data_IF_574631262529
#
_entry.id   IF_574631262529
#
_cell.length_a   1.000
_cell.length_b   1.000
_cell.length_c   1.000
_cell.angle_alpha   90.00
_cell.angle_beta   90.00
_cell.angle_gamma   90.00
#
_symmetry.space_group_name_H-M   'P 1'
#
loop_
_entity.id
_entity.type
_entity.pdbx_description
1 polymer ?
#
# COMPACT_ATOMS: atom_id res chain seq x y z
N UNK A 1 10.70 11.20 20.88
CA UNK A 1 10.68 11.43 19.26
C UNK A 1 12.23 10.93 18.71
N UNK A 2 13.77 11.65 19.19
CA UNK A 2 14.81 11.54 18.61
C UNK A 2 14.84 9.56 19.00
N UNK A 3 14.81 9.04 20.00
CA UNK A 3 15.47 7.82 19.85
C UNK A 3 14.53 6.83 18.95
N UNK A 4 13.50 7.15 18.71
CA UNK A 4 12.59 6.22 17.55
C UNK A 4 13.23 6.45 16.47
N UNK A 5 13.74 7.60 15.98
CA UNK A 5 14.30 8.10 14.19
C UNK A 5 15.75 7.68 14.64
N UNK A 6 16.78 7.31 15.72
CA UNK A 6 17.92 6.84 15.29
C UNK A 6 17.82 5.14 15.19
N UNK A 7 17.16 4.95 15.65
CA UNK A 7 16.09 3.31 15.59
C UNK A 7 16.07 2.27 14.56
N UNK A 8 15.44 4.14 13.20
CA UNK A 8 14.76 3.92 12.52
C UNK A 8 15.88 3.94 10.85
N UNK A 9 17.08 4.77 11.39
CA UNK A 9 18.37 4.68 10.64
C UNK A 9 19.11 3.77 10.46
N UNK A 10 18.95 3.08 11.50
CA UNK A 10 20.07 1.77 11.47
C UNK A 10 19.58 0.44 10.85
N UNK A 11 18.31 0.33 9.84
CA UNK A 11 17.82 -0.56 9.62
C UNK A 11 17.90 0.06 7.62
N UNK A 12 18.56 0.76 7.37
CA UNK A 12 18.13 1.73 6.35
C UNK A 12 16.78 2.22 6.15
N UNK A 13 16.56 3.98 6.19
CA UNK A 13 15.62 4.82 5.96
C UNK A 13 14.93 4.05 5.08
N UNK A 14 13.91 4.22 6.10
CA UNK A 14 12.31 3.91 5.29
C UNK A 14 12.01 5.12 4.11
N UNK A 15 12.33 4.37 2.69
CA UNK A 15 12.25 5.71 1.79
C UNK A 15 11.15 4.40 0.38
N UNK A 16 10.52 5.87 -0.39
CA UNK A 16 9.09 5.72 -1.25
C UNK A 16 9.89 4.46 -2.43
N UNK A 17 11.12 5.18 -3.14
CA UNK A 17 12.01 4.21 -3.97
C UNK A 17 12.07 2.71 -3.47
N UNK A 18 12.30 2.39 -2.13
CA UNK A 18 12.63 1.05 -1.91
C UNK A 18 11.51 0.60 -1.95
N UNK A 19 10.46 1.31 -1.35
CA UNK A 19 8.67 0.44 -0.62
C UNK A 19 8.35 0.20 -2.42
N UNK A 20 8.67 1.03 -3.42
CA UNK A 20 7.79 0.97 -4.56
C UNK A 20 8.32 -0.25 -5.41
N UNK A 21 10.39 -0.26 -5.13
CA UNK A 21 10.74 -1.56 -5.58
C UNK A 21 10.42 -2.70 -5.19
N UNK A 22 10.15 -3.08 -3.93
CA UNK A 22 9.46 -4.12 -2.91
C UNK A 22 7.89 -4.49 -3.97
N UNK A 23 7.03 -3.67 -3.76
CA UNK A 23 5.76 -3.95 -4.44
C UNK A 23 6.16 -4.47 -5.93
N UNK A 24 6.98 -3.45 -6.80
CA UNK A 24 6.64 -4.02 -7.92
C UNK A 24 7.31 -5.42 -8.00
N UNK A 25 8.15 -5.77 -7.43
CA UNK A 25 8.81 -7.03 -7.42
C UNK A 25 7.64 -8.27 -7.17
N UNK A 26 6.57 -7.86 -6.03
CA UNK A 26 5.76 -9.32 -5.09
C UNK A 26 4.40 -8.69 -6.21
N UNK A 27 3.96 -7.48 -6.73
CA UNK A 27 2.82 -7.06 -7.66
C UNK A 27 2.18 -8.18 -8.58
N UNK A 28 3.32 -8.88 -9.44
CA UNK A 28 3.27 -10.03 -10.15
C UNK A 28 2.06 -11.52 -9.20
N UNK A 29 3.18 -11.54 -8.02
CA UNK A 29 2.84 -12.79 -7.42
C UNK A 29 1.36 -12.59 -6.77
N UNK A 30 1.23 -11.46 -6.00
CA UNK A 30 -0.01 -10.96 -5.52
C UNK A 30 -1.11 -11.21 -6.56
N UNK A 31 -1.29 -10.96 -8.05
CA UNK A 31 -2.33 -10.97 -8.89
C UNK A 31 -2.79 -12.37 -8.96
N UNK A 32 -1.39 -13.54 -9.50
CA UNK A 32 -1.33 -14.69 -9.41
C UNK A 32 -1.86 -15.33 -8.55
N UNK A 33 -2.11 -15.76 -6.87
CA UNK A 33 -2.53 -15.70 -5.97
C UNK A 33 -3.93 -15.34 -5.81
N UNK A 34 -4.26 -14.65 -6.41
CA UNK A 34 -6.11 -14.23 -6.75
C UNK A 34 -6.62 -15.26 -7.63
N UNK A 35 -5.67 -15.49 -8.32
CA UNK A 35 -6.32 -16.69 -9.52
C UNK A 35 -6.39 -17.80 -8.97
N UNK A 36 -5.82 -18.85 -8.28
CA UNK A 36 -5.93 -20.04 -7.91
C UNK A 36 -6.73 -20.03 -6.70
N UNK A 37 -8.06 -21.52 -7.12
CA UNK A 37 -8.53 -21.47 -5.85
C UNK A 37 -8.15 -22.21 -4.73
N UNK A 38 -8.28 -21.74 -3.80
CA UNK A 38 -8.19 -22.54 -2.65
C UNK A 38 -9.48 -23.66 -2.49
N UNK A 39 -8.73 -24.80 -2.39
CA UNK A 39 -9.67 -26.21 -2.47
C UNK A 39 -10.68 -26.25 -0.90
N UNK A 40 -10.99 -24.97 -0.28
CA UNK A 40 -11.87 -24.98 0.57
C UNK A 40 -12.78 -24.10 0.76
N UNK A 41 -14.12 -24.39 0.11
CA UNK A 41 -15.33 -23.68 -0.48
C UNK A 41 -15.77 -23.13 0.62
N UNK A 42 -15.54 -21.65 -0.05
CA UNK A 42 -16.72 -20.57 0.11
C UNK A 42 -17.03 -19.28 -0.50
N UNK A 43 -16.18 -19.24 -1.66
CA UNK A 43 -16.44 -18.75 -2.66
C UNK A 43 -16.79 -18.85 -3.72
N UNK A 44 -17.46 -19.59 -4.07
CA UNK A 44 -18.52 -19.71 -5.10
C UNK A 44 -19.75 -18.97 -5.57
N UNK A 45 -20.15 -18.63 -4.36
CA UNK A 45 -21.47 -17.41 -4.55
C UNK A 45 -21.17 -16.28 -3.83
N UNK A 46 -20.44 -15.85 -4.26
CA UNK A 46 -19.89 -14.08 -4.30
C UNK A 46 -19.01 -13.77 -6.10
N UNK A 47 -19.07 -14.75 -6.96
CA UNK A 47 -18.28 -14.67 -8.14
C UNK A 47 -19.67 -14.26 -8.92
N UNK A 48 -21.02 -15.08 -8.92
CA UNK A 48 -21.51 -15.29 -9.69
C UNK A 48 -22.18 -13.67 -10.00
N UNK A 49 -22.05 -12.09 -9.37
CA UNK A 49 -22.17 -11.05 -9.60
C UNK A 49 -21.13 -10.25 -9.37
N UNK A 50 -20.24 -10.69 -9.90
CA UNK A 50 -19.14 -10.52 -10.57
C UNK A 50 -18.87 -10.41 -12.50
N UNK A 51 -19.35 -11.31 -12.44
CA UNK A 51 -19.69 -11.65 -13.87
C UNK A 51 -20.34 -10.11 -14.80
N UNK A 52 -21.65 -9.91 -14.45
CA UNK A 52 -22.62 -9.01 -14.98
C UNK A 52 -21.82 -7.70 -15.57
N UNK A 53 -21.13 -7.15 -14.53
CA UNK A 53 -20.53 -5.86 -15.00
C UNK A 53 -19.00 -6.02 -15.66
N UNK A 54 -18.42 -7.29 -16.14
CA UNK A 54 -17.24 -7.25 -16.68
C UNK A 54 -17.01 -6.86 -18.11
N UNK A 55 -17.71 -6.53 -18.71
CA UNK A 55 -18.07 -6.37 -19.80
C UNK A 55 -17.93 -4.66 -20.32
N UNK A 56 -17.09 -3.63 -19.61
CA UNK A 56 -16.27 -2.54 -19.70
C UNK A 56 -14.97 -2.20 -19.38
N UNK A 57 -14.09 -2.39 -20.38
CA UNK A 57 -13.12 -1.89 -20.82
C UNK A 57 -11.50 -2.42 -20.22
N UNK A 58 -10.79 -3.30 -20.49
CA UNK A 58 -9.39 -3.45 -20.28
C UNK A 58 -8.29 -2.22 -19.72
N UNK A 59 -8.94 -0.80 -19.91
CA UNK A 59 -8.33 -0.19 -19.89
C UNK A 59 -8.70 1.00 -18.81
N UNK A 60 -9.79 1.03 -18.46
CA UNK A 60 -10.52 1.73 -17.25
C UNK A 60 -10.55 1.15 -15.76
N UNK A 61 -10.44 -0.16 -15.61
CA UNK A 61 -10.43 -1.17 -15.05
C UNK A 61 -10.08 -0.74 -13.27
N UNK A 62 -9.90 0.16 -13.06
CA UNK A 62 -9.48 0.75 -11.66
C UNK A 62 -10.95 1.02 -10.88
N UNK A 63 -12.13 0.40 -11.35
CA UNK A 63 -12.89 0.93 -10.84
C UNK A 63 -13.86 -0.90 -10.13
N UNK A 64 -12.73 -1.82 -10.24
CA UNK A 64 -13.24 -2.68 -10.02
C UNK A 64 -12.67 -3.20 -8.24
N UNK A 65 -13.13 -4.19 -7.59
CA UNK A 65 -12.87 -4.82 -6.51
C UNK A 65 -11.82 -6.02 -6.56
N UNK A 66 -11.93 -6.42 -7.67
CA UNK A 66 -10.75 -7.54 -8.02
C UNK A 66 -9.54 -6.89 -7.45
N UNK A 67 -8.29 -8.71 -7.18
CA UNK A 67 -7.57 -8.23 -6.83
C UNK A 67 -6.36 -7.47 -7.67
N UNK A 68 -6.69 -8.02 -9.23
CA UNK A 68 -5.70 -6.79 -10.60
C UNK A 68 -6.14 -5.35 -10.38
N UNK A 69 -7.06 -5.21 -9.84
CA UNK A 69 -7.95 -3.28 -9.80
C UNK A 69 -7.37 -3.15 -8.57
N UNK A 70 -7.42 -3.81 -7.22
CA UNK A 70 -6.33 -3.25 -5.86
C UNK A 70 -5.37 -3.26 -6.53
N UNK A 71 -4.06 -3.92 -6.95
CA UNK A 71 -3.18 -3.70 -7.14
C UNK A 71 -2.39 -2.71 -8.49
N UNK A 72 -3.28 -2.36 -9.25
CA UNK A 72 -3.56 -1.34 -10.37
C UNK A 72 -3.58 -0.08 -9.80
N UNK A 73 -4.74 0.16 -8.76
CA UNK A 73 -4.66 1.29 -8.08
C UNK A 73 -3.66 1.46 -6.61
N UNK A 74 -3.13 0.65 -6.07
CA UNK A 74 -1.60 0.80 -5.42
C UNK A 74 -0.70 1.50 -6.18
N UNK A 75 -0.61 0.43 -7.42
CA UNK A 75 1.01 0.75 -8.09
C UNK A 75 0.22 2.29 -8.59
N UNK A 76 -0.84 3.05 -8.92
CA UNK A 76 -1.21 4.39 -9.56
C UNK A 76 -0.66 5.30 -8.23
N UNK A 77 -1.74 5.03 -7.24
CA UNK A 77 -1.12 5.49 -5.54
C UNK A 77 0.71 6.03 -5.74
N UNK A 78 1.46 5.10 -5.83
CA UNK A 78 2.82 4.72 -5.53
C UNK A 78 3.63 5.76 -7.08
N UNK A 79 3.31 5.21 -7.70
CA UNK A 79 3.59 6.08 -8.87
C UNK A 79 3.23 7.91 -8.39
N UNK A 80 2.18 8.25 -7.80
CA UNK A 80 1.93 9.56 -7.80
C UNK A 80 2.31 9.90 -6.30
N UNK A 81 3.18 9.55 -5.62
CA UNK A 81 3.61 9.21 -4.42
C UNK A 81 2.79 9.37 -3.25
N UNK A 82 1.43 9.24 -3.71
CA UNK A 82 0.63 8.87 -2.30
C UNK A 82 0.58 7.51 -1.72
N UNK A 83 1.27 6.93 -0.43
CA UNK A 83 1.59 6.09 -0.19
C UNK A 83 0.55 6.41 0.91
N UNK A 84 -0.22 6.76 1.49
CA UNK A 84 -1.68 6.42 2.07
C UNK A 84 -2.87 5.97 1.64
N UNK A 85 -3.15 6.43 0.02
CA UNK A 85 -3.70 5.67 -0.73
C UNK A 85 -3.25 4.36 -1.20
N UNK A 86 -2.01 3.88 -1.53
CA UNK A 86 -2.04 2.64 -1.36
C UNK A 86 -2.31 1.59 -0.28
N UNK A 87 -1.47 1.92 0.39
CA UNK A 87 -2.09 0.87 2.13
C UNK A 87 -3.72 1.40 1.69
N UNK A 88 -4.40 2.25 2.11
CA UNK A 88 -5.85 1.70 1.60
C UNK A 88 -6.26 0.73 0.56
N UNK A 89 -5.82 0.84 -0.49
CA UNK A 89 -5.79 -0.26 -1.44
C UNK A 89 -5.52 -1.36 -1.30
N UNK A 90 -4.52 -2.10 -1.11
CA UNK A 90 -3.81 -3.18 -0.31
C UNK A 90 -4.61 -3.46 0.67
N UNK A 91 -4.98 -2.93 1.80
CA UNK A 91 -5.54 -3.00 2.88
C UNK A 91 -7.21 -3.86 2.23
N UNK A 92 -7.72 -3.39 0.92
CA UNK A 92 -9.17 -4.36 0.65
C UNK A 92 -8.57 -5.53 0.44
N UNK A 93 -7.26 -6.38 0.30
CA UNK A 93 -7.28 -7.67 -0.52
C UNK A 93 -7.56 -9.01 0.79
N UNK A 94 -8.26 -9.78 0.43
CA UNK A 94 -8.32 -10.99 1.45
C UNK A 94 -7.99 -12.01 0.87
N UNK A 95 -7.72 -13.06 2.01
CA UNK A 95 -7.24 -14.35 1.73
C UNK A 95 -5.62 -14.23 1.78
N UNK A 96 -5.09 -15.04 0.56
CA UNK A 96 -3.87 -15.41 -0.08
C UNK A 96 -3.13 -14.18 -0.31
N UNK A 97 -3.90 -13.60 -1.53
CA UNK A 97 -3.17 -12.08 -1.70
C UNK A 97 -3.17 -11.26 -0.45
N UNK A 98 -4.12 -10.82 0.64
CA UNK A 98 -3.99 -10.43 1.95
C UNK A 98 -2.54 -10.58 2.74
N UNK A 99 -1.78 -11.68 2.83
CA UNK A 99 -0.61 -12.55 3.37
C UNK A 99 0.44 -12.00 2.66
N UNK A 100 0.85 -11.94 1.34
CA UNK A 100 1.65 -11.70 0.77
C UNK A 100 2.06 -10.15 0.58
N UNK A 101 1.00 -8.87 0.56
CA UNK A 101 1.47 -8.10 1.17
C UNK A 101 1.60 -7.54 2.83
N UNK A 102 1.41 -8.17 3.38
CA UNK A 102 1.19 -7.97 5.05
C UNK A 102 2.34 -7.24 5.72
N UNK A 103 3.52 -8.06 4.81
CA UNK A 103 5.09 -7.13 5.36
C UNK A 103 5.55 -5.69 4.59
N UNK A 104 5.08 -5.61 3.35
CA UNK A 104 4.86 -4.55 2.77
C UNK A 104 4.31 -3.05 3.46
N UNK A 105 3.02 -3.78 3.71
CA UNK A 105 1.96 -2.77 4.35
C UNK A 105 2.03 -2.48 6.12
N UNK A 106 3.28 -3.05 6.81
CA UNK A 106 4.07 -2.43 8.14
C UNK A 106 5.46 -1.69 7.34
N UNK A 107 6.10 -2.17 6.55
CA UNK A 107 6.81 -1.36 6.06
C UNK A 107 6.50 0.42 5.44
N UNK A 108 5.11 0.41 4.89
CA UNK A 108 4.57 1.55 4.39
C UNK A 108 4.15 2.41 5.55
N UNK A 109 3.57 1.64 6.38
CA UNK A 109 3.09 2.44 7.57
C UNK A 109 3.93 2.98 8.40
N UNK A 110 5.27 2.33 8.39
CA UNK A 110 6.64 3.04 9.42
C UNK A 110 6.91 4.06 8.74
N UNK A 111 7.05 4.38 7.05
CA UNK A 111 7.25 5.00 6.28
C UNK A 111 6.15 6.34 7.09
N UNK A 112 5.38 6.55 6.31
CA UNK A 112 4.19 7.40 7.00
C UNK A 112 4.22 8.00 8.23
N UNK A 113 4.45 6.95 9.52
CA UNK A 113 4.52 7.55 10.60
C UNK A 113 6.14 8.39 10.92
N UNK A 114 7.34 7.77 10.40
CA UNK A 114 8.49 8.89 9.89
C UNK A 114 8.40 10.18 8.98
N UNK A 115 7.70 10.46 7.81
CA UNK A 115 7.48 11.34 7.51
C UNK A 115 6.61 11.92 8.40
N UNK A 116 5.68 11.94 8.83
CA UNK A 116 4.82 12.46 10.01
C UNK A 116 5.55 13.35 10.80
N UNK A 117 6.52 12.78 11.75
CA UNK A 117 7.52 13.30 12.64
C UNK A 117 7.89 14.23 12.03
N UNK A 118 8.76 13.62 10.88
CA UNK A 118 9.92 14.62 10.38
C UNK A 118 8.93 16.36 10.23
N UNK A 119 7.51 16.15 9.82
CA UNK A 119 6.84 17.06 9.80
C UNK A 119 6.84 18.23 10.75
N UNK A 120 6.34 17.58 11.69
CA UNK A 120 6.10 18.16 13.15
C UNK A 120 7.62 18.63 13.75
N UNK A 121 8.47 17.76 13.60
CA UNK A 121 9.56 18.60 14.19
C UNK A 121 10.10 19.92 13.11
N UNK A 122 9.59 19.99 11.53
CA UNK A 122 10.05 21.16 11.01
C UNK A 122 9.46 22.47 11.74
N UNK A 123 7.73 21.92 11.69
CA UNK A 123 7.09 22.78 12.45
C UNK A 123 6.90 23.30 13.29
N UNK A 124 7.86 22.39 14.48
CA UNK A 124 8.76 23.03 15.91
C UNK A 124 9.67 24.08 15.50
N UNK A 125 10.24 23.43 14.81
CA UNK A 125 11.91 24.50 14.59
C UNK A 125 11.31 26.15 14.12
N UNK A 126 10.15 25.64 12.89
CA UNK A 126 9.79 27.24 12.71
C UNK A 126 9.13 27.90 13.53
N UNK A 127 8.25 27.23 14.69
CA UNK A 127 7.61 28.10 15.17
C UNK A 127 9.02 28.68 16.47
N UNK A 128 9.88 27.93 16.72
CA UNK A 128 10.77 28.61 17.46
C UNK A 128 12.02 29.52 17.29
N UNK A 129 11.60 29.32 16.14
CA UNK A 129 12.50 30.79 15.26
C UNK A 129 11.53 31.96 14.87
N UNK A 130 10.42 31.82 14.71
CA UNK A 130 9.51 32.99 15.17
C UNK A 130 9.30 33.56 16.37
N UNK A 131 8.94 32.57 17.66
CA UNK A 131 9.60 33.15 18.50
C UNK A 131 10.20 33.62 19.23
N UNK A 132 11.34 33.53 19.11
CA UNK A 132 12.68 34.39 19.05
C UNK A 132 13.10 35.76 18.63
N UNK A 133 12.13 35.63 17.57
CA UNK A 133 12.54 37.43 16.72
C UNK A 133 11.46 38.24 17.46
#
# INVERSE_FOLDING_TARGET
ALNQLGSIAASGAPNLPTLRREFDAQAGNIVQAGLVPDEGGWFQRTIARLTESVKWRRTDNLAGDGVEAIVARAERALKSRDVEKAIKELSALLAKPAVLVKDWLVGAKAYILAEKALAELQTRAVAQMAAGQ
#
